data_IF_954954839340
#
_entry.id   IF_954954839340
#
_cell.length_a   1.000
_cell.length_b   1.000
_cell.length_c   1.000
_cell.angle_alpha   90.00
_cell.angle_beta   90.00
_cell.angle_gamma   90.00
#
_symmetry.space_group_name_H-M   'P 1'
#
loop_
_entity.id
_entity.type
_entity.pdbx_description
1 polymer ?
#
# COMPACT_ATOMS: atom_id res chain seq x y z
N UNK A 1 33.10 -76.86 -9.71
CA UNK A 1 32.82 -75.73 -8.84
C UNK A 1 32.78 -74.58 -9.24
N UNK A 2 33.47 -74.11 -10.45
CA UNK A 2 33.77 -73.04 -11.43
C UNK A 2 32.51 -72.34 -11.50
N UNK A 3 31.24 -72.53 -11.68
CA UNK A 3 30.14 -72.20 -11.80
C UNK A 3 29.21 -71.93 -10.95
N UNK A 4 29.64 -72.55 -9.56
CA UNK A 4 28.81 -72.45 -8.54
C UNK A 4 29.36 -71.20 -7.69
N UNK A 5 31.17 -70.62 -8.01
CA UNK A 5 31.65 -70.13 -7.53
C UNK A 5 31.23 -68.37 -8.36
N UNK A 6 31.24 -68.61 -9.59
CA UNK A 6 30.72 -67.39 -10.10
C UNK A 6 29.31 -66.94 -10.30
N UNK A 7 28.62 -67.73 -10.50
CA UNK A 7 27.42 -67.75 -9.57
C UNK A 7 26.58 -67.28 -8.02
N UNK A 8 27.32 -67.34 -7.32
CA UNK A 8 27.70 -66.92 -5.99
C UNK A 8 28.22 -65.54 -5.91
N UNK A 9 29.77 -65.18 -7.08
CA UNK A 9 29.76 -63.77 -6.83
C UNK A 9 28.73 -62.73 -7.40
N UNK A 10 28.66 -63.13 -8.52
CA UNK A 10 27.23 -62.62 -9.64
C UNK A 10 26.18 -62.29 -8.19
N UNK A 11 25.89 -63.11 -7.66
CA UNK A 11 24.88 -62.89 -6.51
C UNK A 11 24.96 -62.01 -5.70
N UNK A 12 26.29 -62.49 -5.02
CA UNK A 12 26.69 -61.26 -3.99
C UNK A 12 26.80 -59.78 -4.77
N UNK A 13 27.09 -59.51 -6.14
CA UNK A 13 27.41 -58.39 -6.77
C UNK A 13 26.24 -57.95 -7.14
N UNK A 14 24.81 -58.42 -7.22
CA UNK A 14 23.64 -58.16 -7.30
C UNK A 14 22.65 -57.18 -6.17
N UNK A 15 23.17 -58.38 -4.86
CA UNK A 15 22.35 -57.98 -3.76
C UNK A 15 23.47 -56.86 -3.34
N UNK A 16 24.62 -56.17 -3.68
CA UNK A 16 25.72 -55.30 -3.07
C UNK A 16 24.51 -54.17 -4.33
N UNK A 17 24.48 -54.27 -5.68
CA UNK A 17 23.75 -53.29 -6.31
C UNK A 17 22.52 -53.03 -5.69
N UNK A 18 21.74 -53.91 -5.13
CA UNK A 18 20.70 -53.68 -5.00
C UNK A 18 20.64 -52.71 -3.79
N UNK A 19 21.35 -52.74 -2.70
CA UNK A 19 21.60 -52.16 -1.74
C UNK A 19 21.98 -51.07 -1.84
N UNK A 20 23.13 -50.17 -2.80
CA UNK A 20 22.93 -49.22 -3.50
C UNK A 20 22.16 -48.67 -3.80
N UNK A 21 21.44 -48.83 -4.95
CA UNK A 21 19.87 -48.58 -5.62
C UNK A 21 18.91 -48.61 -4.25
N UNK A 22 18.57 -48.96 -3.42
CA UNK A 22 18.06 -48.73 -1.80
C UNK A 22 18.40 -47.33 -0.85
N UNK A 23 19.92 -47.21 -0.78
CA UNK A 23 20.81 -46.47 0.25
C UNK A 23 20.38 -44.94 -1.14
N UNK A 24 20.43 -44.92 -2.00
CA UNK A 24 20.32 -43.83 -3.54
C UNK A 24 19.07 -42.93 -3.29
N UNK A 25 17.91 -44.25 -3.48
CA UNK A 25 16.52 -44.01 -2.93
C UNK A 25 16.20 -43.29 -1.62
N UNK A 26 16.49 -44.26 -0.89
CA UNK A 26 16.05 -43.58 -0.17
C UNK A 26 17.15 -41.90 0.44
N UNK A 27 18.15 -41.80 -0.19
CA UNK A 27 18.66 -40.07 0.32
C UNK A 27 18.17 -39.45 -0.42
N UNK A 28 17.35 -39.73 -2.00
CA UNK A 28 16.39 -38.85 -3.13
C UNK A 28 15.49 -38.68 -1.80
N UNK A 29 14.47 -39.57 -1.78
CA UNK A 29 13.56 -38.98 -0.90
C UNK A 29 13.43 -38.37 0.33
N UNK A 30 15.00 -37.95 1.15
CA UNK A 30 14.74 -37.22 1.74
C UNK A 30 15.41 -36.01 1.73
N UNK A 31 16.06 -35.72 0.38
CA UNK A 31 16.18 -34.36 -0.25
C UNK A 31 15.07 -33.80 -0.71
N UNK A 32 14.28 -34.85 -1.33
CA UNK A 32 13.03 -34.18 -2.13
C UNK A 32 11.83 -33.93 -1.21
N UNK A 33 12.41 -34.73 0.01
CA UNK A 33 10.85 -34.20 0.98
C UNK A 33 11.17 -32.79 1.78
N UNK A 34 12.67 -32.29 2.18
CA UNK A 34 13.12 -30.90 2.22
C UNK A 34 12.84 -30.06 1.17
N UNK A 35 12.73 -30.32 0.01
CA UNK A 35 12.01 -29.53 -0.99
C UNK A 35 10.61 -28.80 -1.17
N UNK A 36 9.78 -30.37 -0.41
CA UNK A 36 8.49 -30.07 -0.45
C UNK A 36 8.08 -29.45 0.32
N UNK A 37 8.88 -29.36 1.92
CA UNK A 37 8.87 -28.65 3.02
C UNK A 37 8.61 -27.42 2.38
N UNK A 38 10.32 -26.97 2.42
CA UNK A 38 10.58 -25.30 1.78
C UNK A 38 9.33 -24.99 0.51
N UNK A 39 8.68 -25.48 -0.02
CA UNK A 39 7.97 -25.46 -0.71
C UNK A 39 6.80 -25.08 0.01
N UNK A 40 6.07 -25.90 0.65
CA UNK A 40 4.63 -25.79 1.38
C UNK A 40 5.03 -24.51 2.53
N UNK A 41 6.29 -24.25 2.69
CA UNK A 41 6.95 -22.98 3.70
C UNK A 41 6.59 -21.55 2.79
N UNK A 42 6.54 -21.55 1.21
CA UNK A 42 7.01 -20.62 0.36
C UNK A 42 5.21 -20.67 0.10
N UNK A 43 4.46 -21.22 -0.30
CA UNK A 43 2.78 -20.84 -0.25
C UNK A 43 2.48 -20.65 1.06
N UNK A 44 2.69 -20.75 2.25
CA UNK A 44 2.21 -20.38 3.30
C UNK A 44 2.93 -18.84 3.18
N UNK A 45 4.10 -18.18 3.00
CA UNK A 45 4.70 -17.21 3.22
C UNK A 45 3.35 -16.16 2.25
N UNK A 46 3.33 -16.79 0.45
CA UNK A 46 2.67 -16.20 -0.30
C UNK A 46 1.25 -15.95 -0.03
N UNK A 47 0.26 -16.53 1.09
CA UNK A 47 -0.76 -16.20 1.21
C UNK A 47 -0.91 -15.23 2.13
N UNK A 48 0.20 -14.68 3.29
CA UNK A 48 0.53 -14.08 4.32
C UNK A 48 1.13 -12.48 3.12
N UNK A 49 1.38 -12.77 2.07
CA UNK A 49 1.59 -11.17 1.43
C UNK A 49 0.51 -11.27 0.59
N UNK A 50 -0.15 -11.85 -0.03
CA UNK A 50 -1.47 -11.78 -0.28
C UNK A 50 -2.24 -11.05 1.06
N UNK A 51 -2.57 -11.28 1.95
CA UNK A 51 -3.50 -10.59 2.55
C UNK A 51 -2.82 -8.87 3.60
N UNK A 52 -1.29 -9.11 3.55
CA UNK A 52 -0.90 -7.55 3.45
C UNK A 52 -1.38 -6.50 2.09
N UNK A 53 -0.87 -7.39 1.16
CA UNK A 53 -1.36 -6.49 0.16
C UNK A 53 -2.98 -6.00 -0.25
N UNK A 54 -4.08 -6.94 0.67
CA UNK A 54 -4.91 -6.62 1.12
C UNK A 54 -5.23 -5.42 1.95
N UNK A 55 -4.72 -5.44 2.69
CA UNK A 55 -4.34 -4.57 3.34
C UNK A 55 -3.88 -2.84 3.30
N UNK A 56 -2.97 -3.56 2.59
CA UNK A 56 -2.23 -2.15 1.40
C UNK A 56 -3.43 -1.38 0.71
N UNK A 57 -4.22 -2.50 0.10
CA UNK A 57 -5.25 -1.42 -0.91
C UNK A 57 -6.55 -0.72 -0.23
N UNK A 58 -6.81 -1.17 0.93
CA UNK A 58 -7.45 -1.16 2.20
C UNK A 58 -6.98 0.45 2.59
N UNK A 59 -5.46 0.44 3.02
CA UNK A 59 -5.18 1.76 3.55
C UNK A 59 -5.11 2.75 2.31
N UNK A 60 -4.75 2.69 1.09
CA UNK A 60 -4.49 3.58 -0.12
C UNK A 60 -6.40 4.65 -0.53
N UNK A 61 -6.82 3.19 0.00
CA UNK A 61 -8.15 3.16 -0.18
C UNK A 61 -8.66 5.03 0.75
N UNK A 62 -8.43 4.58 2.10
CA UNK A 62 -8.36 5.23 3.07
C UNK A 62 -7.73 6.65 3.21
N UNK A 63 -6.43 6.83 2.48
CA UNK A 63 -5.79 7.86 2.01
C UNK A 63 -6.10 8.53 0.98
N UNK A 64 -6.18 8.28 0.29
CA UNK A 64 -6.78 8.96 -0.98
C UNK A 64 -8.27 9.37 -0.64
N UNK A 65 -9.16 9.47 0.22
CA UNK A 65 -10.24 9.69 0.83
C UNK A 65 -10.25 10.99 1.43
N UNK A 66 -8.84 10.63 2.44
CA UNK A 66 -8.20 11.72 3.03
C UNK A 66 -7.34 13.04 2.64
N UNK A 67 -7.11 12.44 1.44
CA UNK A 67 -6.22 13.86 0.20
C UNK A 67 -7.33 14.35 -0.16
N UNK A 68 -8.43 13.58 -0.36
CA UNK A 68 -9.62 14.85 -1.00
C UNK A 68 -10.44 15.58 0.22
N UNK A 69 -9.93 15.01 1.15
CA UNK A 69 -10.41 15.78 2.40
C UNK A 69 -10.06 17.34 2.31
N UNK A 70 -8.44 16.84 2.57
CA UNK A 70 -7.56 17.86 3.04
C UNK A 70 -7.28 18.95 1.64
N UNK A 71 -7.85 18.79 0.32
CA UNK A 71 -7.57 19.31 -1.10
C UNK A 71 -9.09 20.85 -0.75
N UNK A 72 -10.46 19.95 -0.60
CA UNK A 72 -11.46 20.56 0.22
C UNK A 72 -10.64 21.77 1.51
N UNK A 73 -10.32 21.19 2.15
CA UNK A 73 -9.69 22.04 3.44
C UNK A 73 -8.75 23.11 2.84
N UNK A 74 -8.04 22.93 2.08
CA UNK A 74 -6.83 24.36 1.16
C UNK A 74 -7.58 24.69 0.54
N UNK A 75 -8.60 24.29 -0.50
CA UNK A 75 -9.36 25.16 -0.93
C UNK A 75 -10.73 26.14 0.10
N UNK A 76 -10.65 25.87 0.92
CA UNK A 76 -11.43 26.46 2.16
C UNK A 76 -10.71 27.71 2.72
N UNK A 77 -9.48 27.31 2.96
CA UNK A 77 -8.51 28.77 3.48
C UNK A 77 -7.85 29.76 2.15
N UNK A 78 -7.87 29.20 1.03
CA UNK A 78 -7.38 30.12 0.09
C UNK A 78 -8.75 31.47 -0.31
N UNK A 79 -10.10 30.48 -0.24
CA UNK A 79 -11.20 31.82 -0.05
C UNK A 79 -11.42 32.51 1.07
N UNK A 80 -10.84 31.94 2.41
CA UNK A 80 -10.58 32.47 3.54
C UNK A 80 -9.57 34.01 3.50
N UNK A 81 -8.45 33.42 3.03
CA UNK A 81 -7.48 33.99 2.63
C UNK A 81 -7.87 35.15 1.64
N UNK A 82 -8.67 35.21 0.77
CA UNK A 82 -9.10 36.05 -0.58
C UNK A 82 -9.96 37.13 0.26
N UNK A 83 -11.39 36.17 0.89
CA UNK A 83 -11.66 37.41 1.67
C UNK A 83 -11.22 38.49 2.84
N UNK A 84 -10.18 37.92 3.59
CA UNK A 84 -8.93 38.48 4.26
C UNK A 84 -8.53 39.48 4.07
N UNK A 85 -8.15 39.75 2.72
CA UNK A 85 -7.41 40.82 1.70
C UNK A 85 -8.38 41.74 1.52
N UNK A 86 -9.77 41.38 0.67
CA UNK A 86 -10.66 42.21 0.84
C UNK A 86 -11.23 43.29 2.24
N UNK A 87 -10.92 42.66 3.21
CA UNK A 87 -11.42 43.23 4.76
C UNK A 87 -10.13 44.36 4.68
N UNK A 88 -8.83 43.53 4.70
CA UNK A 88 -7.81 44.94 4.67
C UNK A 88 -7.98 45.18 3.98
N UNK A 89 -7.73 45.22 2.74
CA UNK A 89 -8.03 46.77 1.45
C UNK A 89 -9.06 47.72 2.25
N UNK A 90 -10.31 47.47 2.43
CA UNK A 90 -11.43 48.02 2.62
C UNK A 90 -10.98 48.54 3.91
N UNK A 91 -10.53 48.25 4.88
CA UNK A 91 -9.89 49.17 6.25
C UNK A 91 -8.81 50.01 5.46
N UNK A 92 -7.73 49.53 4.96
CA UNK A 92 -6.87 50.83 4.20
C UNK A 92 -7.73 51.62 3.58
N UNK A 93 -8.61 51.57 2.66
CA UNK A 93 -9.54 52.61 2.32
C UNK A 93 -10.35 53.31 2.82
N UNK A 94 -10.76 53.08 4.42
CA UNK A 94 -11.70 53.91 5.41
C UNK A 94 -10.21 54.43 6.26
N UNK A 95 -9.37 53.76 6.67
CA UNK A 95 -8.47 54.93 7.10
C UNK A 95 -7.99 56.10 6.42
N UNK A 96 -7.40 55.33 5.31
CA UNK A 96 -7.09 57.08 3.80
C UNK A 96 -8.10 58.28 4.13
N UNK A 97 -9.61 57.97 4.15
CA UNK A 97 -10.42 58.68 4.15
C UNK A 97 -10.51 59.50 5.93
N UNK A 98 -10.10 58.57 7.33
CA UNK A 98 -10.29 58.88 8.17
C UNK A 98 -9.14 60.20 8.47
N UNK A 99 -7.81 59.78 7.69
CA UNK A 99 -6.57 60.49 7.54
C UNK A 99 -6.81 61.83 6.83
N UNK A 100 -7.31 61.91 5.38
CA UNK A 100 -8.18 63.77 4.92
C UNK A 100 -8.82 64.07 5.82
N UNK A 101 -9.97 63.59 6.80
CA UNK A 101 -10.85 64.30 7.54
C UNK A 101 -9.85 64.83 8.44
N UNK A 102 -8.65 64.06 9.36
CA UNK A 102 -8.33 64.15 10.50
C UNK A 102 -7.40 65.63 10.10
N UNK A 103 -7.15 65.46 9.03
CA UNK A 103 -6.02 66.93 8.21
C UNK A 103 -6.77 67.65 7.84
N UNK A 104 -8.15 67.68 7.16
CA UNK A 104 -9.11 68.96 7.49
C UNK A 104 -9.30 69.94 8.52
N UNK A 105 -9.25 68.59 9.84
CA UNK A 105 -9.64 69.25 11.19
C UNK A 105 -8.47 70.25 11.69
N UNK A 106 -7.28 69.30 11.41
CA UNK A 106 -5.83 70.19 11.36
C UNK A 106 -5.96 71.15 11.50
N UNK A 107 -6.02 71.63 9.40
CA UNK A 107 -6.21 72.73 8.99
C UNK A 107 -7.12 74.18 9.25
N UNK A 108 -8.43 73.74 9.96
CA UNK A 108 -9.61 74.45 10.60
C UNK A 108 -9.22 75.20 11.92
N UNK A 109 -8.23 73.78 12.96
CA UNK A 109 -7.75 74.29 14.18
C UNK A 109 -7.25 75.40 14.16
N UNK A 110 -6.02 75.16 12.91
CA UNK A 110 -5.23 76.53 12.88
C UNK A 110 -5.27 77.97 12.31
N UNK A 111 -6.47 77.82 11.84
CA UNK A 111 -7.41 78.83 10.66
C UNK A 111 -8.35 79.60 12.06
N UNK A 112 -8.91 78.98 12.83
CA UNK A 112 -9.52 78.77 14.24
C UNK A 112 -8.74 80.16 15.12
N UNK A 113 -7.57 79.38 15.35
CA UNK A 113 -6.19 80.04 16.59
C UNK A 113 -5.72 81.35 15.91
N UNK A 114 -5.94 81.34 14.36
CA UNK A 114 -5.32 82.85 14.05
C UNK A 114 -6.24 83.57 14.09
N UNK A 115 -7.65 83.40 13.60
CA UNK A 115 -9.11 84.19 13.99
C UNK A 115 -9.01 84.64 15.27
N UNK A 116 -8.79 83.54 16.08
CA UNK A 116 -8.54 83.92 17.94
C UNK A 116 -7.44 85.00 18.05
N UNK A 117 -6.36 84.70 17.27
CA UNK A 117 -5.45 85.40 18.01
C UNK A 117 -5.67 87.09 17.10
N UNK A 118 -6.33 87.42 15.81
CA UNK A 118 -6.57 88.38 15.15
C UNK A 118 -7.80 89.32 16.02
N UNK A 119 -8.72 88.56 16.64
CA UNK A 119 -9.83 89.03 17.50
C UNK A 119 -9.40 89.36 18.87
N UNK A 120 -8.07 88.64 19.42
CA UNK A 120 -7.61 89.08 20.60
C UNK A 120 -6.73 90.45 20.44
N UNK A 121 -6.09 90.64 19.18
CA UNK A 121 -5.30 92.18 19.09
C UNK A 121 -6.51 93.02 18.68
N UNK A 122 -7.85 93.37 18.22
CA UNK A 122 -8.85 94.23 17.86
C UNK A 122 -9.30 94.14 18.81
N UNK A 123 -9.46 93.19 20.24
CA UNK A 123 -10.05 93.52 21.24
C UNK A 123 -9.33 94.22 22.43
N UNK A 124 -8.03 94.00 21.96
CA UNK A 124 -6.67 95.03 22.68
C UNK A 124 -6.72 96.42 22.49
N UNK A 125 -7.24 96.39 21.01
CA UNK A 125 -7.03 98.05 20.38
C UNK A 125 -7.93 98.51 20.81
N UNK A 126 -9.82 97.93 21.03
CA UNK A 126 -10.88 98.79 21.15
C UNK A 126 -10.74 98.87 22.64
N UNK A 127 -9.51 99.04 23.48
CA UNK A 127 -9.74 99.27 25.03
C UNK A 127 -10.83 98.66 25.87
N UNK A 128 -11.24 99.47 26.81
CA UNK A 128 -12.24 98.99 28.06
C UNK A 128 -13.35 98.64 27.18
N UNK A 129 -14.15 99.19 26.39
CA UNK A 129 -14.43 98.51 25.51
C UNK A 129 -14.46 97.05 24.79
N UNK A 130 -13.73 96.28 24.58
CA UNK A 130 -13.26 95.37 24.11
C UNK A 130 -12.88 94.39 25.13
N UNK A 131 -13.00 94.19 26.31
CA UNK A 131 -12.75 93.61 27.24
C UNK A 131 -13.80 92.34 27.04
N UNK A 132 -14.97 92.49 27.23
CA UNK A 132 -15.56 91.09 26.80
C UNK A 132 -15.76 90.47 25.91
N UNK A 133 -14.85 90.92 24.77
CA UNK A 133 -14.60 90.54 23.30
C UNK A 133 -13.29 89.51 23.54
N UNK A 134 -12.64 90.54 24.64
CA UNK A 134 -10.97 89.66 24.49
C UNK A 134 -11.11 88.18 25.47
N UNK A 135 -12.03 88.11 26.49
CA UNK A 135 -12.22 86.62 27.24
C UNK A 135 -12.85 85.57 26.33
N UNK A 136 -13.87 85.88 25.44
CA UNK A 136 -14.44 84.83 24.07
C UNK A 136 -13.10 84.62 23.34
N UNK A 137 -12.10 85.56 22.55
CA UNK A 137 -11.20 85.47 22.01
C UNK A 137 -10.19 84.60 22.58
N UNK A 138 -9.94 84.55 23.46
CA UNK A 138 -8.65 84.16 24.51
C UNK A 138 -9.34 82.10 24.83
N UNK A 139 -11.15 82.59 25.43
CA UNK A 139 -11.72 80.98 25.17
C UNK A 139 -11.43 80.21 23.95
N UNK A 140 -11.83 80.88 22.67
CA UNK A 140 -11.48 80.50 21.81
C UNK A 140 -10.04 80.01 21.00
N UNK A 141 -9.12 80.30 21.31
CA UNK A 141 -7.91 79.97 21.39
C UNK A 141 -6.99 79.19 22.40
N UNK A 142 -7.79 78.73 23.14
CA UNK A 142 -7.63 78.03 24.55
C UNK A 142 -8.69 76.33 23.79
N UNK A 143 -9.57 76.39 23.47
CA UNK A 143 -10.33 75.71 22.44
C UNK A 143 -9.86 74.92 21.62
N UNK A 144 -9.39 75.84 20.50
CA UNK A 144 -8.41 75.64 19.24
C UNK A 144 -6.80 74.89 19.58
N UNK A 145 -6.65 74.99 20.82
CA UNK A 145 -5.22 74.56 21.25
C UNK A 145 -5.94 73.09 21.86
N UNK A 146 -6.85 72.54 22.32
CA UNK A 146 -7.19 71.63 22.78
C UNK A 146 -7.58 70.55 21.84
N UNK A 147 -8.65 70.85 20.69
CA UNK A 147 -8.70 70.90 19.32
C UNK A 147 -7.32 70.27 18.66
N UNK A 148 -6.41 70.81 18.78
CA UNK A 148 -5.91 70.46 18.00
C UNK A 148 -4.31 69.44 18.66
N UNK A 149 -4.27 69.30 20.18
CA UNK A 149 -3.81 68.20 20.66
C UNK A 149 -4.81 66.52 20.69
N UNK A 150 -6.29 66.83 20.43
CA UNK A 150 -6.87 65.94 20.58
C UNK A 150 -6.77 65.31 18.83
N UNK A 151 -6.82 65.68 17.51
CA UNK A 151 -6.71 65.74 16.49
C UNK A 151 -5.05 65.04 15.95
N UNK A 152 -4.49 65.22 17.04
CA UNK A 152 -2.55 64.73 17.22
C UNK A 152 -2.40 63.60 17.62
N UNK A 153 -3.52 63.17 18.72
CA UNK A 153 -4.08 61.77 19.27
C UNK A 153 -4.82 60.65 18.27
N UNK A 154 -5.56 61.21 17.58
CA UNK A 154 -6.22 60.60 16.76
C UNK A 154 -5.48 60.37 15.32
N UNK A 155 -4.52 61.30 15.40
CA UNK A 155 -3.43 60.93 13.39
C UNK A 155 -2.62 60.02 14.61
N UNK A 156 -2.27 59.69 15.73
CA UNK A 156 -0.95 58.79 15.86
C UNK A 156 -1.98 57.31 15.86
N UNK A 157 -3.11 57.23 16.35
CA UNK A 157 -4.01 56.29 16.57
C UNK A 157 -4.39 55.82 14.89
N UNK A 158 -4.61 56.52 13.79
CA UNK A 158 -4.73 56.13 12.76
C UNK A 158 -3.52 55.58 11.95
N UNK A 159 -2.11 55.88 12.46
CA UNK A 159 -0.94 55.88 11.80
C UNK A 159 -0.81 54.13 12.50
N UNK A 160 -0.70 54.22 13.75
CA UNK A 160 -0.87 52.53 14.09
C UNK A 160 -1.82 51.48 13.72
N UNK A 161 -3.10 52.45 13.44
CA UNK A 161 -4.07 51.40 13.05
C UNK A 161 -3.73 50.86 11.26
N UNK A 162 -2.81 52.25 10.75
CA UNK A 162 -2.43 51.54 9.41
C UNK A 162 -0.88 50.78 9.41
N UNK A 163 -0.12 51.17 10.17
CA UNK A 163 0.86 50.04 10.34
C UNK A 163 0.37 48.32 10.15
N UNK A 164 -0.76 48.68 11.54
CA UNK A 164 -1.15 47.28 11.54
C UNK A 164 -1.86 46.79 10.43
N UNK A 165 -2.89 47.34 9.91
CA UNK A 165 -3.47 46.87 8.43
C UNK A 165 -2.20 46.39 7.40
N UNK A 166 -1.19 47.15 7.36
CA UNK A 166 0.00 46.36 6.18
C UNK A 166 0.74 45.36 7.44
N UNK A 167 1.36 45.10 8.11
CA UNK A 167 1.20 44.28 8.71
C UNK A 167 0.30 42.92 8.44
N UNK A 168 -0.95 42.98 8.72
CA UNK A 168 -1.95 42.32 8.50
C UNK A 168 -1.65 41.46 6.64
N UNK A 169 -1.68 42.64 5.97
CA UNK A 169 -1.15 42.25 4.61
C UNK A 169 -0.17 41.32 4.24
N UNK A 170 0.58 41.50 5.06
CA UNK A 170 2.01 41.30 4.57
C UNK A 170 2.21 39.84 5.16
N UNK A 171 1.54 39.42 6.35
CA UNK A 171 1.10 38.12 6.63
C UNK A 171 0.15 37.48 6.05
N UNK A 172 -1.29 37.58 5.34
CA UNK A 172 -2.18 37.60 4.73
C UNK A 172 -0.90 37.07 3.04
N UNK A 173 -0.14 38.07 2.82
CA UNK A 173 0.84 37.30 1.35
C UNK A 173 1.58 35.84 1.71
N UNK A 174 2.09 35.47 3.16
CA UNK A 174 2.94 34.33 3.55
C UNK A 174 1.69 33.74 3.61
N UNK A 175 0.67 33.71 4.01
CA UNK A 175 -0.14 32.54 4.04
C UNK A 175 -0.87 31.97 2.72
N UNK A 176 -0.83 32.66 1.96
CA UNK A 176 -1.21 32.36 0.31
C UNK A 176 -0.81 31.65 -0.21
N UNK A 177 1.18 32.05 -0.34
CA UNK A 177 2.32 30.77 -0.22
C UNK A 177 2.24 29.77 0.09
N UNK A 178 1.75 29.81 1.65
CA UNK A 178 2.12 28.48 2.32
C UNK A 178 0.52 28.10 2.15
N UNK A 179 -0.63 28.41 1.63
CA UNK A 179 -1.66 27.30 0.72
C UNK A 179 -1.20 26.92 -0.42
N UNK A 180 -0.78 28.05 -1.34
CA UNK A 180 -0.41 27.20 -2.40
C UNK A 180 0.56 26.25 -2.51
N UNK A 181 1.36 26.50 -1.85
CA UNK A 181 2.23 25.11 -1.37
C UNK A 181 1.86 23.57 -0.24
N UNK A 182 0.88 24.05 -0.20
CA UNK A 182 -0.29 22.98 0.78
C UNK A 182 -1.04 22.17 -0.63
N UNK A 183 -1.25 23.15 -1.53
CA UNK A 183 -2.00 22.36 -2.43
C UNK A 183 -1.27 21.35 -3.55
N UNK A 184 -0.25 22.33 -3.85
CA UNK A 184 0.75 21.22 -4.34
C UNK A 184 1.20 19.92 -3.89
N UNK A 185 1.55 19.88 -2.57
CA UNK A 185 2.17 18.90 -1.49
C UNK A 185 0.71 17.82 -1.83
N UNK A 186 -0.71 18.09 -1.65
CA UNK A 186 -1.42 17.62 -1.88
C UNK A 186 -1.96 16.57 -2.96
N UNK A 187 -1.47 17.45 -4.01
CA UNK A 187 -1.79 16.92 -5.47
C UNK A 187 -0.09 15.66 -5.75
N UNK A 188 0.98 15.89 -5.34
CA UNK A 188 1.84 14.87 -5.16
C UNK A 188 1.37 13.83 -4.47
N UNK A 189 1.18 13.91 -3.21
CA UNK A 189 0.31 12.65 -2.20
C UNK A 189 -0.40 12.25 -3.30
N UNK A 190 -1.72 12.35 -3.57
CA UNK A 190 -2.80 12.14 -4.68
C UNK A 190 -2.54 10.76 -5.43
N UNK A 191 -1.22 11.36 -6.54
CA UNK A 191 -0.24 10.53 -7.32
C UNK A 191 0.35 9.81 -6.77
N UNK A 192 0.80 10.05 -5.44
CA UNK A 192 1.55 8.95 -4.45
C UNK A 192 1.12 7.54 -4.28
N UNK A 193 0.18 8.38 -4.03
CA UNK A 193 -1.33 6.89 -3.62
C UNK A 193 -1.47 6.24 -4.85
N UNK A 194 -1.99 6.49 -5.63
CA UNK A 194 -2.29 6.03 -7.03
C UNK A 194 -1.31 5.33 -7.55
N UNK A 195 -0.45 5.64 -7.74
CA UNK A 195 0.87 5.00 -7.62
C UNK A 195 1.31 3.52 -7.07
N UNK A 196 1.16 3.95 -5.38
CA UNK A 196 0.89 2.41 -4.79
C UNK A 196 -0.02 1.87 -5.03
N UNK A 197 -1.55 1.93 -5.52
CA UNK A 197 -2.42 1.66 -5.78
C UNK A 197 -2.48 0.51 -6.51
N UNK A 198 -1.51 1.30 -7.87
CA UNK A 198 -1.58 0.19 -9.34
C UNK A 198 0.00 -0.76 -8.96
N UNK A 199 0.92 -0.38 -8.06
CA UNK A 199 2.01 -1.25 -8.24
C UNK A 199 1.66 -2.43 -6.95
N UNK A 200 0.91 -2.37 -5.97
CA UNK A 200 -0.09 -3.04 -5.51
C UNK A 200 -1.07 -4.16 -6.04
N UNK A 201 -1.55 -3.72 -7.30
CA UNK A 201 -2.38 -4.15 -8.35
C UNK A 201 -2.07 -5.16 -9.22
N UNK A 202 -0.36 -4.62 -9.50
CA UNK A 202 0.41 -5.82 -10.43
C UNK A 202 1.02 -6.83 -9.43
N UNK A 203 1.31 -6.15 -8.11
CA UNK A 203 1.71 -7.42 -7.05
C UNK A 203 0.96 -8.42 -6.77
N UNK A 204 0.25 -8.02 -6.50
CA UNK A 204 -1.63 -8.91 -6.04
C UNK A 204 -1.36 -10.28 -7.55
N UNK A 205 -1.61 -9.42 -8.67
CA UNK A 205 -1.70 -9.93 -9.80
C UNK A 205 0.03 -11.58 -9.89
N UNK A 206 0.46 -10.62 -9.77
CA UNK A 206 2.29 -11.77 -9.96
C UNK A 206 1.82 -12.47 -8.20
N UNK A 207 1.78 -12.18 -7.19
CA UNK A 207 1.14 -13.53 -6.12
C UNK A 207 0.76 -14.26 -6.26
N UNK A 208 -0.54 -13.92 -6.90
CA UNK A 208 -1.76 -14.94 -7.52
C UNK A 208 -0.68 -15.65 -8.56
N UNK A 209 -0.23 -15.58 -9.12
CA UNK A 209 0.47 -16.66 -10.46
C UNK A 209 1.62 -17.39 -9.64
N UNK A 210 2.25 -16.74 -8.55
CA UNK A 210 3.20 -17.53 -7.71
C UNK A 210 2.57 -18.32 -7.12
N UNK A 211 1.63 -18.19 -6.57
CA UNK A 211 0.35 -19.13 -5.59
C UNK A 211 0.64 -20.63 -6.25
N UNK A 212 0.24 -20.13 -7.84
CA UNK A 212 -0.15 -21.06 -8.43
C UNK A 212 1.02 -21.87 -8.99
N UNK A 213 1.84 -21.43 -9.58
CA UNK A 213 3.37 -22.15 -9.87
C UNK A 213 3.88 -23.13 -8.75
N UNK A 214 3.97 -22.55 -7.62
CA UNK A 214 4.59 -23.04 -6.39
C UNK A 214 3.58 -24.51 -6.03
N UNK A 215 2.11 -24.33 -6.10
CA UNK A 215 1.15 -25.53 -5.83
C UNK A 215 1.41 -26.40 -7.07
N UNK A 216 1.66 -26.51 -8.09
CA UNK A 216 1.80 -27.19 -9.52
C UNK A 216 3.74 -28.16 -9.11
N UNK A 217 4.12 -27.28 -8.80
CA UNK A 217 5.37 -28.02 -8.49
C UNK A 217 5.48 -28.94 -7.13
N UNK A 218 4.66 -28.19 -6.33
CA UNK A 218 4.56 -29.01 -5.25
C UNK A 218 4.15 -29.96 -5.56
N UNK A 219 2.45 -30.58 -6.22
CA UNK A 219 2.17 -31.52 -6.86
C UNK A 219 2.80 -32.52 -7.29
N UNK A 220 3.86 -31.85 -8.25
CA UNK A 220 5.16 -32.90 -9.08
C UNK A 220 5.69 -33.03 -8.04
N UNK A 221 6.36 -32.30 -7.15
CA UNK A 221 6.74 -33.35 -6.25
C UNK A 221 6.80 -34.37 -5.16
N UNK A 222 5.11 -34.25 -4.55
CA UNK A 222 4.32 -35.28 -4.13
C UNK A 222 3.82 -36.41 -4.88
N UNK A 223 4.28 -36.33 -6.32
CA UNK A 223 4.20 -37.21 -7.36
C UNK A 223 5.41 -38.17 -7.34
N UNK A 224 6.36 -37.38 -7.27
CA UNK A 224 8.09 -37.60 -7.43
C UNK A 224 8.59 -38.71 -6.10
N UNK A 225 7.74 -37.89 -4.86
CA UNK A 225 8.27 -39.05 -3.91
C UNK A 225 7.58 -40.19 -3.54
N UNK A 226 6.24 -39.89 -4.22
CA UNK A 226 5.39 -41.27 -4.73
C UNK A 226 5.80 -42.44 -5.04
N UNK A 227 6.48 -42.38 -6.22
CA UNK A 227 7.27 -43.29 -7.12
C UNK A 227 8.53 -43.67 -6.22
N UNK A 228 9.30 -42.59 -5.69
CA UNK A 228 10.87 -43.20 -5.50
C UNK A 228 9.78 -43.86 -3.68
N UNK A 229 8.60 -43.76 -3.11
CA UNK A 229 8.16 -44.66 -2.16
C UNK A 229 7.92 -46.11 -2.72
N UNK A 230 7.24 -45.95 -4.28
CA UNK A 230 6.48 -47.46 -4.89
C UNK A 230 7.94 -47.96 -5.54
N UNK A 231 9.40 -47.61 -5.43
CA UNK A 231 10.27 -47.87 -6.13
C UNK A 231 10.80 -49.03 -4.34
N UNK A 232 11.36 -47.84 -3.40
CA UNK A 232 11.60 -48.40 -2.25
C UNK A 232 10.48 -49.80 -1.89
N UNK A 233 9.68 -49.62 -1.94
CA UNK A 233 8.33 -50.75 -1.24
C UNK A 233 8.80 -51.86 -2.19
N UNK A 234 9.00 -52.07 -3.51
CA UNK A 234 9.52 -52.84 -4.22
C UNK A 234 10.51 -53.34 -3.76
N UNK A 235 12.21 -52.59 -4.13
CA UNK A 235 12.94 -53.11 -3.35
C UNK A 235 13.11 -53.34 -2.07
N UNK A 236 12.62 -53.69 -1.10
CA UNK A 236 12.03 -53.82 0.18
C UNK A 236 11.61 -55.05 0.76
N UNK A 237 10.84 -55.16 -0.62
CA UNK A 237 9.91 -56.32 -0.66
C UNK A 237 8.50 -56.26 -0.02
N UNK A 238 8.21 -54.86 0.66
CA UNK A 238 6.79 -54.94 1.43
C UNK A 238 6.95 -53.38 0.96
N UNK A 239 5.18 -53.18 1.03
CA UNK A 239 4.81 -51.60 1.09
C UNK A 239 5.61 -50.85 2.06
N UNK A 240 6.43 -49.59 1.66
CA UNK A 240 6.82 -48.68 2.70
C UNK A 240 6.35 -47.41 3.02
N UNK A 241 4.93 -47.29 2.83
CA UNK A 241 3.81 -46.55 3.38
C UNK A 241 2.52 -46.63 2.63
N UNK A 242 1.85 -46.02 3.49
CA UNK A 242 0.14 -46.43 3.18
C UNK A 242 -0.30 -45.54 2.17
N UNK A 243 -1.35 -46.46 1.74
CA UNK A 243 -1.69 -46.20 0.43
C UNK A 243 -3.00 -44.95 0.59
N UNK A 244 -2.78 -43.51 -0.21
CA UNK A 244 -3.83 -43.12 -0.10
C UNK A 244 -4.61 -42.77 -1.43
N UNK A 245 -6.42 -43.22 -1.38
CA UNK A 245 -7.10 -42.85 -3.29
C UNK A 245 -6.58 -41.85 -3.58
N UNK A 246 -6.20 -41.40 -4.74
CA UNK A 246 -6.34 -40.18 -5.68
C UNK A 246 -7.44 -39.57 -5.51
N UNK A 247 -8.24 -39.69 -5.12
CA UNK A 247 -9.11 -38.40 -4.49
C UNK A 247 -9.11 -37.69 -2.87
N UNK A 248 -8.29 -38.94 -1.77
CA UNK A 248 -7.61 -38.01 -1.21
C UNK A 248 -6.65 -37.73 -0.63
N UNK A 249 -5.91 -37.80 -1.81
CA UNK A 249 -4.46 -36.76 -2.01
C UNK A 249 -4.26 -35.46 -2.01
N UNK A 250 -3.53 -34.57 -1.83
CA UNK A 250 -3.45 -33.26 -1.70
C UNK A 250 -3.53 -32.97 -3.22
N UNK A 251 -3.31 -33.29 -4.06
CA UNK A 251 -4.16 -33.07 -5.35
C UNK A 251 -5.26 -33.53 -5.46
N UNK A 252 -5.43 -34.31 -5.48
CA UNK A 252 -7.08 -34.90 -5.46
C UNK A 252 -8.11 -34.17 -4.45
N UNK A 253 -7.92 -33.62 -3.49
CA UNK A 253 -8.64 -32.61 -2.46
C UNK A 253 -8.56 -31.46 -3.61
N UNK A 254 -6.92 -31.16 -4.09
CA UNK A 254 -7.26 -29.47 -4.85
C UNK A 254 -8.08 -29.54 -6.24
N UNK A 255 -8.32 -30.99 -6.84
CA UNK A 255 -9.14 -30.90 -7.86
C UNK A 255 -10.18 -30.90 -7.75
N UNK A 256 -10.87 -31.65 -7.27
CA UNK A 256 -12.30 -31.73 -6.59
C UNK A 256 -13.25 -31.04 -6.28
N UNK A 257 -12.16 -30.40 -4.61
CA UNK A 257 -13.10 -29.18 -3.85
C UNK A 257 -12.26 -28.06 -3.93
N UNK A 258 -10.92 -28.14 -3.95
CA UNK A 258 -10.19 -26.58 -3.72
C UNK A 258 -10.16 -25.69 -5.03
N UNK A 259 -9.00 -25.24 -4.95
CA UNK A 259 -8.60 -23.88 -5.68
C UNK A 259 -8.90 -24.32 -7.38
N UNK A 260 -8.31 -25.72 -7.66
CA UNK A 260 -7.82 -26.21 -8.81
C UNK A 260 -9.43 -25.92 -9.50
N UNK A 261 -10.30 -26.73 -8.85
CA UNK A 261 -12.08 -26.32 -9.61
C UNK A 261 -12.45 -24.79 -9.83
N UNK A 262 -12.23 -24.29 -8.98
CA UNK A 262 -12.78 -23.27 -8.90
C UNK A 262 -11.64 -22.04 -10.09
N UNK A 263 -10.32 -22.64 -10.17
CA UNK A 263 -9.59 -21.62 -10.86
C UNK A 263 -8.81 -22.28 -12.22
N UNK A 264 -8.93 -23.49 -12.10
CA UNK A 264 -8.72 -24.20 -13.38
C UNK A 264 -9.98 -24.92 -14.13
N UNK A 265 -10.40 -24.72 -14.04
CA UNK A 265 -11.64 -26.26 -14.63
C UNK A 265 -11.96 -25.94 -16.13
N UNK A 266 -11.65 -24.26 -16.06
CA UNK A 266 -11.84 -24.10 -18.02
C UNK A 266 -10.20 -24.66 -18.60
N UNK A 267 -9.31 -24.82 -18.20
CA UNK A 267 -8.15 -25.14 -18.61
C UNK A 267 -8.09 -26.04 -18.90
N UNK A 268 -7.33 -26.65 -20.27
CA UNK A 268 -7.60 -27.85 -21.15
C UNK A 268 -6.37 -28.83 -20.28
N UNK A 269 -5.61 -28.97 -19.62
CA UNK A 269 -4.72 -29.33 -18.57
C UNK A 269 -5.74 -29.88 -17.40
N UNK A 270 -6.28 -29.24 -16.93
CA UNK A 270 -7.21 -29.67 -15.44
C UNK A 270 -7.98 -30.59 -16.49
N UNK A 271 -8.90 -30.49 -17.32
CA UNK A 271 -9.62 -31.81 -17.54
C UNK A 271 -8.97 -32.90 -18.15
N UNK A 272 -8.02 -33.06 -18.31
CA UNK A 272 -6.54 -34.16 -18.78
C UNK A 272 -6.11 -34.61 -17.50
N UNK A 273 -6.38 -34.25 -16.35
CA UNK A 273 -5.38 -34.67 -15.51
C UNK A 273 -5.80 -35.59 -14.51
N UNK A 274 -7.46 -35.53 -14.80
CA UNK A 274 -8.12 -36.51 -13.67
C UNK A 274 -7.64 -38.26 -13.65
N UNK A 275 -7.90 -38.45 -15.31
CA UNK A 275 -7.42 -39.83 -15.54
C UNK A 275 -5.90 -40.44 -15.66
N UNK A 276 -4.94 -39.65 -15.68
CA UNK A 276 -3.31 -39.94 -15.52
C UNK A 276 -3.22 -39.97 -14.21
N UNK A 277 -3.78 -39.06 -13.30
CA UNK A 277 -3.53 -39.09 -11.68
C UNK A 277 -4.36 -40.23 -11.41
N UNK A 278 -5.45 -40.91 -11.84
CA UNK A 278 -5.87 -41.71 -10.96
C UNK A 278 -5.09 -43.24 -11.65
N UNK A 279 -5.01 -43.31 -12.68
CA UNK A 279 -3.63 -44.28 -13.17
C UNK A 279 -1.99 -44.27 -12.42
N UNK A 280 -1.90 -43.73 -11.82
CA UNK A 280 -0.77 -43.21 -10.93
C UNK A 280 -0.97 -44.33 -9.84
N UNK A 281 -1.94 -43.77 -8.93
CA UNK A 281 -2.77 -44.56 -7.99
C UNK A 281 -3.13 -45.77 -7.91
N UNK A 282 -3.93 -46.26 -9.06
CA UNK A 282 -4.11 -47.40 -9.63
C UNK A 282 -2.78 -48.19 -9.93
N UNK A 283 -1.70 -47.94 -10.49
CA UNK A 283 -0.66 -48.69 -10.68
C UNK A 283 0.08 -49.21 -9.73
N UNK A 284 0.09 -48.07 -8.52
CA UNK A 284 0.72 -48.71 -7.00
C UNK A 284 -0.06 -49.18 -6.10
N UNK A 285 -1.72 -49.18 -6.20
CA UNK A 285 -2.46 -50.38 -6.04
C UNK A 285 -2.25 -51.85 -6.28
N UNK A 286 -1.53 -51.74 -7.36
CA UNK A 286 -1.67 -52.84 -8.08
C UNK A 286 -0.17 -53.62 -7.47
N UNK A 287 0.65 -52.86 -7.71
CA UNK A 287 2.55 -53.29 -6.96
C UNK A 287 2.24 -53.94 -5.19
N UNK A 288 1.51 -52.86 -4.55
CA UNK A 288 1.02 -53.43 -3.34
C UNK A 288 -0.04 -54.55 -3.13
N UNK A 289 -0.61 -54.77 -4.05
CA UNK A 289 -1.43 -56.07 -4.06
C UNK A 289 -0.65 -57.12 -4.33
N UNK A 290 0.38 -56.96 -5.22
CA UNK A 290 1.69 -58.30 -5.42
C UNK A 290 2.71 -58.62 -3.98
N UNK A 291 3.05 -57.12 -3.74
CA UNK A 291 4.00 -57.47 -2.33
C UNK A 291 3.31 -58.04 -1.67
N UNK A 292 1.85 -57.54 -0.89
CA UNK A 292 1.13 -58.19 0.17
C UNK A 292 1.04 -59.14 -0.01
N UNK A 293 1.02 -60.25 -0.92
CA UNK A 293 0.72 -61.23 -1.39
C UNK A 293 1.80 -62.65 -0.95
N UNK A 294 2.70 -61.81 -2.02
CA UNK A 294 3.82 -62.86 -1.90
C UNK A 294 5.37 -62.43 -1.80
N UNK A 295 5.64 -61.12 -1.59
CA UNK A 295 6.75 -60.24 -1.82
C UNK A 295 7.03 -60.12 -3.11
N UNK A 296 8.32 -60.10 -3.53
CA UNK A 296 8.74 -59.91 -5.26
C UNK A 296 9.41 -61.72 -5.34
N UNK A 297 9.15 -62.15 -6.39
CA UNK A 297 9.32 -63.27 -6.87
C UNK A 297 9.26 -63.18 -8.41
N UNK A 298 9.86 -64.88 -8.75
CA UNK A 298 9.47 -64.59 -10.10
C UNK A 298 8.42 -64.94 -11.23
N UNK A 299 7.66 -64.92 -10.01
CA UNK A 299 5.81 -65.01 -10.44
C UNK A 299 5.00 -63.66 -10.87
N UNK A 300 5.49 -63.20 -10.03
CA UNK A 300 4.90 -61.67 -10.13
C UNK A 300 6.14 -60.55 -10.34
N UNK A 301 6.99 -60.52 -10.72
CA UNK A 301 8.34 -59.69 -11.39
C UNK A 301 7.94 -58.55 -12.68
N UNK A 302 7.24 -59.47 -13.39
CA UNK A 302 6.99 -58.99 -14.61
C UNK A 302 5.78 -57.87 -14.40
N UNK A 303 5.18 -58.64 -13.38
CA UNK A 303 3.81 -57.54 -13.20
C UNK A 303 3.92 -56.47 -12.48
N UNK A 304 4.88 -56.79 -11.53
CA UNK A 304 5.37 -55.60 -10.87
C UNK A 304 5.86 -54.10 -11.84
N UNK A 305 6.82 -54.64 -12.60
CA UNK A 305 7.48 -54.36 -14.08
C UNK A 305 6.88 -53.62 -14.62
N UNK A 306 5.82 -54.12 -15.22
CA UNK A 306 4.80 -53.60 -15.60
C UNK A 306 3.54 -52.41 -15.23
N UNK A 307 3.67 -52.65 -13.76
CA UNK A 307 2.81 -51.45 -12.86
C UNK A 307 3.39 -50.35 -12.94
N UNK A 308 4.85 -50.68 -12.47
CA UNK A 308 6.18 -49.06 -12.65
C UNK A 308 6.09 -48.53 -13.56
N UNK A 309 5.75 -49.17 -14.53
CA UNK A 309 6.19 -48.37 -15.76
C UNK A 309 4.64 -47.93 -16.51
N UNK A 310 3.64 -48.03 -15.92
CA UNK A 310 2.46 -47.80 -16.09
C UNK A 310 1.97 -46.50 -15.24
N UNK A 311 2.70 -46.45 -13.84
CA UNK A 311 2.93 -45.18 -13.32
C UNK A 311 3.73 -44.20 -13.31
N UNK A 312 5.13 -45.04 -14.12
CA UNK A 312 5.92 -44.04 -14.86
C UNK A 312 5.17 -43.03 -15.96
N UNK A 313 4.11 -43.85 -17.32
CA UNK A 313 3.76 -43.11 -18.23
C UNK A 313 2.94 -42.22 -17.72
N UNK A 314 2.24 -42.82 -16.86
CA UNK A 314 0.67 -41.96 -16.03
C UNK A 314 1.12 -40.89 -15.33
N UNK A 315 2.16 -40.92 -14.58
CA UNK A 315 2.69 -39.38 -13.73
C UNK A 315 3.61 -38.37 -14.83
N UNK A 316 3.98 -38.74 -15.89
CA UNK A 316 4.83 -38.25 -16.87
C UNK A 316 3.05 -37.19 -17.54
N UNK A 317 2.29 -37.96 -17.79
CA UNK A 317 0.93 -37.46 -18.62
C UNK A 317 0.70 -36.17 -17.08
N UNK A 318 0.35 -36.46 -15.59
CA UNK A 318 -0.20 -35.58 -14.92
C UNK A 318 1.16 -34.10 -15.05
N UNK A 319 2.12 -34.13 -14.90
CA UNK A 319 3.01 -33.34 -15.01
C UNK A 319 2.93 -32.52 -16.27
N UNK A 320 2.66 -33.22 -17.49
CA UNK A 320 2.20 -32.08 -18.75
C UNK A 320 1.17 -30.98 -18.56
N UNK A 321 0.03 -32.30 -17.62
CA UNK A 321 -1.53 -31.47 -17.26
C UNK A 321 -1.25 -30.30 -16.61
N UNK A 322 -0.86 -30.54 -15.55
CA UNK A 322 0.06 -29.17 -14.17
C UNK A 322 0.53 -28.35 -15.68
N UNK A 323 1.35 -28.76 -16.39
CA UNK A 323 2.05 -27.35 -17.45
C UNK A 323 1.06 -27.08 -17.88
N UNK A 324 0.22 -27.65 -18.50
CA UNK A 324 -0.73 -26.50 -19.53
C UNK A 324 -1.98 -26.11 -18.83
N UNK A 325 -1.95 -25.92 -17.31
CA UNK A 325 -3.13 -25.21 -16.17
C UNK A 325 -1.87 -23.75 -16.61
N UNK A 326 -0.77 -23.59 -16.48
CA UNK A 326 -0.44 -22.41 -15.93
C UNK A 326 -0.15 -21.30 -17.79
#
# INVERSE_FOLDING_TARGET
MSTTIENRQQQETTERLLQILTDEHASLKEALAGVQSDLVGTVRHNNENYHRFELINSNCQDLSRGSQELAVESTGLQNAIAASHQVVAEMEGRLNKIHQVVGMIEDISDQTKLLALNATIEAARAGEAGKGFAVVAHEVKELSHETFRAVSQIRNSVHELSESAKKSASELQNLEGRAASMREVISDYVRQIEQTNDLNGETLKASESAKSQVFMTLAKIDHILWKVNSYLSVLNGSPSFSFVGSHDCRLGKWYFEGEGRKAYCTTTGYKELERPHDQVHQATHKIFAELNQRGVDAGNIETIAQALADMELASQRVFQALDRML
#
